data_IF_427088265575
#
_entry.id   IF_427088265575
#
_cell.length_a   1.000
_cell.length_b   1.000
_cell.length_c   1.000
_cell.angle_alpha   90.00
_cell.angle_beta   90.00
_cell.angle_gamma   90.00
#
_symmetry.space_group_name_H-M   'P 1'
#
loop_
_entity.id
_entity.type
_entity.pdbx_description
1 polymer ?
#
# COMPACT_ATOMS: atom_id res chain seq x y z
N UNK A 1 -21.00 11.42 43.10
CA UNK A 1 -20.99 9.98 43.29
C UNK A 1 -21.32 9.85 41.73
N UNK A 2 -20.74 8.52 41.22
CA UNK A 2 -20.96 8.02 40.26
C UNK A 2 -22.29 7.13 39.49
N UNK A 3 -22.57 7.43 38.62
CA UNK A 3 -24.19 6.34 38.98
C UNK A 3 -23.10 5.00 38.20
N UNK A 4 -22.11 4.49 38.07
CA UNK A 4 -21.47 3.46 37.62
C UNK A 4 -20.47 2.90 39.17
N UNK A 5 -21.12 2.98 40.29
CA UNK A 5 -20.01 2.89 41.74
C UNK A 5 -20.95 1.08 42.03
N UNK A 6 -20.20 0.53 42.40
CA UNK A 6 -20.60 -0.56 42.82
C UNK A 6 -21.61 -0.51 44.30
N UNK A 7 -22.79 -1.91 43.98
CA UNK A 7 -24.01 -1.76 44.98
C UNK A 7 -23.39 -2.53 46.39
N UNK A 8 -23.21 -1.77 47.28
CA UNK A 8 -23.23 -2.50 48.80
C UNK A 8 -24.51 -2.91 48.80
N UNK A 9 -24.39 -4.60 49.17
CA UNK A 9 -25.57 -5.54 49.28
C UNK A 9 -25.20 -5.72 51.49
N UNK A 10 -26.42 -5.15 52.24
CA UNK A 10 -26.54 -5.37 53.64
C UNK A 10 -27.40 -6.31 53.95
N UNK A 11 -27.29 -7.12 55.28
CA UNK A 11 -27.88 -7.53 55.95
C UNK A 11 -29.66 -6.84 55.85
N UNK A 12 -30.53 -7.68 55.70
CA UNK A 12 -32.04 -7.33 55.59
C UNK A 12 -32.01 -5.96 54.89
N UNK A 13 -31.78 -5.77 53.47
CA UNK A 13 -32.07 -4.87 52.66
C UNK A 13 -33.06 -5.32 51.50
N UNK A 14 -33.90 -4.72 51.68
CA UNK A 14 -35.22 -5.05 50.34
C UNK A 14 -35.25 -4.88 48.96
N UNK A 15 -34.84 -5.59 48.18
CA UNK A 15 -34.08 -5.96 46.94
C UNK A 15 -35.05 -5.39 46.22
N UNK A 16 -34.80 -4.72 45.02
CA UNK A 16 -35.61 -3.51 43.91
C UNK A 16 -35.10 -3.58 42.72
N UNK A 17 -35.32 -3.30 41.84
CA UNK A 17 -34.47 -3.12 40.23
C UNK A 17 -33.57 -2.41 40.16
N UNK A 18 -33.49 -1.30 41.20
CA UNK A 18 -32.08 -0.36 41.00
C UNK A 18 -30.80 -1.23 41.13
N UNK A 19 -30.96 -2.00 42.30
CA UNK A 19 -29.90 -2.77 42.71
C UNK A 19 -29.26 -3.28 41.66
N UNK A 20 -30.29 -3.92 41.07
CA UNK A 20 -29.49 -4.77 39.65
C UNK A 20 -29.30 -3.95 37.95
N UNK A 21 -29.72 -3.21 37.99
CA UNK A 21 -29.66 -2.14 37.00
C UNK A 21 -27.61 -1.50 37.37
N UNK A 22 -28.11 -1.42 38.71
CA UNK A 22 -26.79 -1.01 38.93
C UNK A 22 -25.85 -1.38 39.41
N UNK A 23 -25.71 -2.98 39.66
CA UNK A 23 -24.96 -3.72 39.74
C UNK A 23 -24.39 -4.25 38.23
N UNK A 24 -25.22 -4.37 37.53
CA UNK A 24 -24.82 -3.91 35.83
C UNK A 24 -24.22 -3.07 35.80
N UNK A 25 -24.55 -1.82 35.78
CA UNK A 25 -23.73 -0.91 34.92
C UNK A 25 -22.60 -0.48 35.46
N UNK A 26 -22.05 -1.61 37.07
CA UNK A 26 -21.00 -1.02 37.76
C UNK A 26 -19.58 -2.59 36.79
N UNK A 27 -20.52 -3.72 36.29
CA UNK A 27 -19.83 -4.92 36.21
C UNK A 27 -19.79 -4.17 34.61
N UNK A 28 -20.61 -4.08 33.70
CA UNK A 28 -19.48 -3.58 32.55
C UNK A 28 -18.80 -2.34 32.57
N UNK A 29 -18.67 -1.08 33.16
CA UNK A 29 -18.21 -0.23 33.39
C UNK A 29 -16.57 -0.81 33.71
N UNK A 30 -16.67 -2.10 34.45
CA UNK A 30 -15.33 -2.48 35.14
C UNK A 30 -14.68 -3.15 34.02
N UNK A 31 -15.63 -4.09 33.25
CA UNK A 31 -15.41 -4.70 31.98
C UNK A 31 -14.50 -3.58 30.84
N UNK A 32 -15.65 -3.16 30.31
CA UNK A 32 -15.60 -1.65 29.71
C UNK A 32 -13.65 -0.97 29.66
N UNK A 33 -13.63 -0.73 30.78
CA UNK A 33 -12.24 0.04 31.61
C UNK A 33 -11.06 -0.74 31.01
N UNK A 34 -11.51 -2.40 31.75
CA UNK A 34 -10.23 -3.57 31.69
C UNK A 34 -9.52 -3.41 30.24
N UNK A 35 -10.82 -3.41 29.06
CA UNK A 35 -10.79 -3.79 27.80
C UNK A 35 -10.37 -2.75 27.20
N UNK A 36 -10.60 -1.49 27.44
CA UNK A 36 -9.68 -0.37 26.85
C UNK A 36 -8.43 0.26 27.23
N UNK A 37 -8.18 -0.42 28.48
CA UNK A 37 -6.38 -0.11 29.06
C UNK A 37 -5.62 -1.11 27.86
N UNK A 38 -6.21 -2.29 27.61
CA UNK A 38 -5.29 -3.17 26.83
C UNK A 38 -5.21 -3.23 25.36
N UNK A 39 -6.00 -2.15 24.86
CA UNK A 39 -6.33 -2.28 23.25
C UNK A 39 -6.75 -0.83 22.74
N UNK A 40 -5.60 0.14 22.01
CA UNK A 40 -6.11 1.06 21.65
C UNK A 40 -7.39 0.88 20.34
N UNK A 41 -8.35 1.57 20.01
CA UNK A 41 -9.15 1.51 19.61
C UNK A 41 -10.11 0.06 19.70
N UNK A 42 -10.19 -0.18 20.33
CA UNK A 42 -10.74 -1.88 20.78
C UNK A 42 -12.35 -1.67 20.26
N UNK A 43 -12.79 -0.99 19.49
CA UNK A 43 -14.28 -1.06 18.69
C UNK A 43 -14.07 -1.20 17.11
N UNK A 44 -14.99 -1.43 16.68
CA UNK A 44 -15.34 -1.55 14.97
C UNK A 44 -16.01 -2.84 14.49
N UNK A 45 -15.97 -3.40 13.20
CA UNK A 45 -16.47 -4.69 12.98
C UNK A 45 -15.77 -5.70 13.08
N UNK A 46 -16.17 -6.74 13.35
CA UNK A 46 -15.59 -8.31 12.86
C UNK A 46 -15.72 -8.69 12.00
N UNK A 47 -16.74 -8.38 11.48
CA UNK A 47 -17.44 -8.87 10.41
C UNK A 47 -18.86 -8.14 9.60
N UNK A 48 -19.05 -7.96 8.33
CA UNK A 48 -19.68 -6.95 7.98
C UNK A 48 -20.16 -7.15 6.36
N UNK A 49 -21.56 -8.06 6.14
CA UNK A 49 -22.49 -8.17 5.14
C UNK A 49 -23.54 -6.95 4.96
N UNK A 50 -23.62 -6.10 3.98
CA UNK A 50 -24.80 -5.52 3.25
C UNK A 50 -25.63 -6.54 1.95
N UNK A 51 -26.63 -6.30 1.92
CA UNK A 51 -27.27 -6.80 0.83
C UNK A 51 -27.26 -6.46 0.00
N UNK A 52 -26.93 -6.72 -1.05
CA UNK A 52 -26.63 -6.35 -2.56
C UNK A 52 -27.64 -6.56 -3.45
N UNK A 53 -28.76 -7.27 -3.06
CA UNK A 53 -30.09 -7.04 -3.57
C UNK A 53 -30.81 -6.31 -3.46
N UNK A 54 -31.11 -5.91 -2.02
CA UNK A 54 -31.55 -4.33 -1.80
C UNK A 54 -31.12 -3.41 -2.27
N UNK A 55 -29.45 -2.75 -2.36
CA UNK A 55 -29.21 -2.05 -3.38
C UNK A 55 -29.66 -1.23 -4.40
N UNK A 56 -29.92 -2.51 -5.23
CA UNK A 56 -30.65 -1.91 -6.41
C UNK A 56 -32.41 -1.58 -6.19
N UNK A 57 -32.60 -1.46 -5.06
CA UNK A 57 -33.97 -1.34 -4.95
C UNK A 57 -34.50 0.06 -4.03
N UNK A 58 -33.08 1.10 -3.83
CA UNK A 58 -33.04 1.77 -2.68
C UNK A 58 -33.18 2.08 -1.67
N UNK A 59 -32.00 0.49 -1.10
CA UNK A 59 -32.23 0.67 0.19
C UNK A 59 -30.98 -0.30 0.40
N UNK A 60 -30.80 -0.33 2.05
CA UNK A 60 -29.89 -0.92 2.61
C UNK A 60 -30.26 -1.38 3.72
N UNK A 61 -29.32 -2.66 4.27
CA UNK A 61 -30.01 -3.53 4.81
C UNK A 61 -28.44 -4.36 5.33
N UNK A 62 -28.49 -4.57 6.74
CA UNK A 62 -27.23 -5.30 6.96
C UNK A 62 -27.44 -7.01 7.03
N UNK A 63 -27.20 -8.20 6.24
CA UNK A 63 -27.36 -9.56 5.99
C UNK A 63 -26.83 -9.97 7.61
N UNK A 64 -25.72 -9.48 7.89
CA UNK A 64 -24.85 -10.32 9.41
C UNK A 64 -23.70 -9.19 9.93
N UNK A 65 -23.63 -8.86 10.85
CA UNK A 65 -22.92 -8.32 11.35
C UNK A 65 -22.25 -8.54 12.96
N UNK A 66 -20.88 -8.34 13.22
CA UNK A 66 -20.65 -8.90 14.78
C UNK A 66 -19.50 -7.58 14.87
N UNK A 67 -19.35 -6.91 15.95
CA UNK A 67 -18.67 -6.00 16.61
C UNK A 67 -18.59 -4.98 17.83
N UNK A 68 -17.80 -4.50 17.76
CA UNK A 68 -17.92 -3.39 19.03
C UNK A 68 -17.83 -1.88 18.58
N UNK A 69 -19.03 -1.61 19.33
CA UNK A 69 -19.91 -0.22 18.69
C UNK A 69 -18.22 0.94 19.72
N UNK A 70 -18.83 2.41 19.09
CA UNK A 70 -17.67 3.03 20.46
C UNK A 70 -17.50 3.31 21.71
N UNK A 71 -18.78 2.56 22.06
CA UNK A 71 -19.32 3.44 23.45
C UNK A 71 -18.84 1.60 24.20
N UNK A 72 -18.73 0.88 23.28
CA UNK A 72 -18.01 -0.95 24.52
C UNK A 72 -18.91 -1.43 23.83
N UNK A 73 -20.12 -1.08 23.42
CA UNK A 73 -21.27 -2.25 23.22
C UNK A 73 -20.91 -3.14 22.04
N UNK A 74 -20.92 -4.94 22.23
CA UNK A 74 -21.06 -5.59 21.69
C UNK A 74 -22.64 -5.71 21.27
N UNK A 75 -22.27 -6.51 19.97
CA UNK A 75 -23.39 -6.82 18.81
C UNK A 75 -23.31 -7.79 17.87
N UNK A 76 -23.84 -8.78 17.80
CA UNK A 76 -24.15 -9.71 16.66
C UNK A 76 -25.53 -10.09 16.07
N UNK A 77 -25.46 -9.56 15.03
CA UNK A 77 -26.70 -9.73 13.69
C UNK A 77 -26.18 -10.95 13.11
N UNK A 78 -27.73 -11.66 12.64
CA UNK A 78 -28.50 -11.89 13.33
C UNK A 78 -28.90 -12.75 14.84
N UNK A 79 -27.66 -13.24 15.30
CA UNK A 79 -27.66 -14.44 16.19
C UNK A 79 -27.92 -14.16 17.41
N UNK A 80 -27.45 -12.92 17.83
CA UNK A 80 -27.86 -12.35 19.28
C UNK A 80 -29.33 -11.07 19.42
N UNK A 81 -28.84 -10.13 18.34
CA UNK A 81 -29.59 -9.20 17.82
C UNK A 81 -30.60 -9.20 16.94
N UNK A 82 -31.14 -8.21 16.93
CA UNK A 82 -32.59 -8.37 15.56
C UNK A 82 -32.01 -7.57 14.68
N UNK A 83 -32.11 -7.65 13.53
CA UNK A 83 -31.66 -6.80 11.97
C UNK A 83 -32.39 -5.72 12.80
N UNK A 84 -31.30 -4.13 12.32
CA UNK A 84 -31.90 -3.34 11.92
C UNK A 84 -32.55 -2.73 11.07
N UNK A 85 -33.91 -2.10 11.39
CA UNK A 85 -34.38 -1.82 10.25
C UNK A 85 -33.98 -1.60 9.25
N UNK A 86 -34.56 -1.79 7.60
CA UNK A 86 -33.87 -1.46 6.19
C UNK A 86 -33.77 -0.29 6.35
N UNK A 87 -32.74 0.81 5.92
CA UNK A 87 -32.96 2.17 5.86
C UNK A 87 -32.75 2.13 4.01
N UNK A 88 -34.38 3.10 4.03
CA UNK A 88 -34.67 3.66 2.29
C UNK A 88 -34.19 4.61 1.96
N UNK A 89 -33.08 5.16 1.02
CA UNK A 89 -32.50 5.73 0.44
C UNK A 89 -33.22 7.17 -0.53
N UNK A 90 -33.22 8.24 -0.22
CA UNK A 90 -33.80 8.92 -0.97
C UNK A 90 -32.98 9.13 -2.41
N UNK A 91 -34.05 9.53 -3.36
CA UNK A 91 -33.28 10.03 -4.34
C UNK A 91 -32.51 11.25 -4.81
N UNK A 92 -31.24 11.34 -5.47
CA UNK A 92 -30.32 12.42 -5.39
C UNK A 92 -29.47 12.72 -4.59
N UNK A 93 -29.44 11.32 -3.47
CA UNK A 93 -28.05 11.33 -2.39
C UNK A 93 -26.84 11.23 -3.35
N UNK A 94 -25.65 11.98 -2.53
CA UNK A 94 -24.12 12.03 -3.18
C UNK A 94 -23.86 11.96 -2.16
N UNK A 95 -22.20 11.21 -2.10
CA UNK A 95 -21.38 11.38 -0.93
C UNK A 95 -22.07 11.10 0.20
N UNK A 96 -22.62 10.02 1.09
CA UNK A 96 -23.04 10.30 2.33
C UNK A 96 -22.97 9.14 2.97
N UNK A 97 -22.40 9.11 4.13
CA UNK A 97 -22.14 7.95 4.94
C UNK A 97 -23.61 7.48 5.81
N UNK A 98 -23.55 6.03 5.69
CA UNK A 98 -24.34 5.66 6.42
C UNK A 98 -23.74 5.25 7.88
N UNK A 99 -24.39 5.22 8.93
CA UNK A 99 -24.02 4.21 10.02
C UNK A 99 -24.78 3.03 10.95
N UNK A 100 -24.67 2.37 11.44
CA UNK A 100 -24.91 1.17 12.35
C UNK A 100 -24.71 2.10 14.10
N UNK A 101 -26.01 2.42 14.23
CA UNK A 101 -26.00 3.08 16.07
C UNK A 101 -26.73 2.44 16.70
N UNK A 102 -26.52 2.68 17.66
CA UNK A 102 -27.43 2.63 18.94
C UNK A 102 -27.41 3.42 19.69
N UNK A 103 -28.64 3.97 20.59
CA UNK A 103 -29.02 5.14 21.91
C UNK A 103 -27.74 5.17 22.68
N UNK A 104 -27.13 5.97 22.61
CA UNK A 104 -26.24 6.20 23.93
C UNK A 104 -26.94 5.83 25.38
N UNK A 105 -25.96 5.66 26.45
CA UNK A 105 -26.13 5.50 27.81
C UNK A 105 -25.86 6.79 28.35
N UNK A 106 -27.33 7.34 29.07
CA UNK A 106 -27.46 8.48 29.61
C UNK A 106 -27.83 8.57 30.93
N UNK A 107 -27.04 9.20 32.05
CA UNK A 107 -27.43 9.25 33.70
C UNK A 107 -29.16 9.57 33.36
N UNK A 108 -30.04 9.08 33.84
CA UNK A 108 -31.61 9.56 34.36
C UNK A 108 -32.33 9.29 32.94
N UNK A 109 -31.91 8.68 32.09
CA UNK A 109 -32.76 9.04 30.68
C UNK A 109 -33.29 7.24 30.98
N UNK A 110 -34.40 7.00 30.18
CA UNK A 110 -34.96 5.38 30.30
C UNK A 110 -33.98 4.99 29.58
N UNK A 111 -33.30 3.95 29.82
CA UNK A 111 -32.37 2.76 29.38
C UNK A 111 -33.38 1.56 28.54
N UNK A 112 -34.56 1.45 28.91
CA UNK A 112 -35.07 0.23 28.45
C UNK A 112 -37.01 0.72 27.85
N UNK A 113 -37.08 0.62 27.10
CA UNK A 113 -38.45 0.29 26.92
C UNK A 113 -38.85 -0.78 26.71
N UNK A 114 -40.02 -0.46 27.65
CA UNK A 114 -41.01 -1.35 28.25
C UNK A 114 -42.61 -1.72 27.71
N UNK A 115 -42.98 -0.13 27.34
CA UNK A 115 -44.45 -0.07 26.49
C UNK A 115 -44.38 -0.12 25.05
N UNK A 116 -45.70 0.05 24.52
CA UNK A 116 -45.85 -0.20 23.14
C UNK A 116 -45.54 1.33 22.69
N UNK A 117 -45.95 2.14 23.06
CA UNK A 117 -45.21 3.77 22.37
C UNK A 117 -43.83 3.51 22.33
N UNK A 118 -43.12 3.91 20.99
CA UNK A 118 -41.84 4.11 20.43
C UNK A 118 -41.01 5.41 21.09
N UNK A 119 -39.79 4.51 22.25
CA UNK A 119 -39.11 5.70 22.22
C UNK A 119 -37.40 5.47 21.72
N UNK A 120 -37.44 5.78 21.03
CA UNK A 120 -36.41 5.83 19.64
C UNK A 120 -35.42 6.38 20.42
N UNK A 121 -34.96 6.74 21.47
CA UNK A 121 -33.54 6.48 22.84
C UNK A 121 -33.44 5.51 23.21
N UNK A 122 -34.29 4.90 23.39
CA UNK A 122 -34.47 3.72 24.13
C UNK A 122 -33.24 2.99 23.81
N UNK A 123 -31.82 2.79 25.03
CA UNK A 123 -31.27 1.67 24.40
C UNK A 123 -31.43 0.05 24.04
N UNK A 124 -32.79 -0.43 24.72
CA UNK A 124 -33.34 -1.70 24.63
C UNK A 124 -34.89 -1.46 24.44
N UNK A 125 -35.39 -2.70 23.72
CA UNK A 125 -36.70 -3.02 24.03
C UNK A 125 -37.01 -4.10 24.93
N UNK A 126 -38.05 -4.25 25.91
CA UNK A 126 -37.99 -5.18 26.41
C UNK A 126 -38.91 -6.36 25.17
N UNK A 127 -38.45 -7.73 25.63
CA UNK A 127 -38.50 -9.03 24.67
C UNK A 127 -39.15 -10.06 25.44
N UNK A 128 -40.26 -10.36 25.30
CA UNK A 128 -40.65 -12.12 26.09
C UNK A 128 -40.05 -13.04 25.76
N UNK A 129 -39.00 -14.00 26.40
CA UNK A 129 -38.21 -14.67 26.21
C UNK A 129 -38.93 -15.81 27.29
N UNK A 130 -38.77 -17.32 26.86
CA UNK A 130 -38.52 -18.32 27.74
C UNK A 130 -37.43 -18.90 28.47
N UNK A 131 -37.04 -18.72 29.65
CA UNK A 131 -35.64 -18.99 29.96
C UNK A 131 -35.84 -20.43 30.44
N UNK A 132 -35.07 -21.34 30.52
CA UNK A 132 -35.08 -22.43 31.04
C UNK A 132 -33.80 -22.69 32.35
N UNK A 133 -34.49 -23.63 33.54
CA UNK A 133 -33.62 -23.33 34.10
C UNK A 133 -32.39 -24.61 33.96
N UNK A 134 -31.37 -24.20 34.00
CA UNK A 134 -30.41 -25.59 33.81
C UNK A 134 -29.95 -25.94 35.04
N UNK A 135 -30.05 -25.58 36.19
CA UNK A 135 -29.93 -26.23 37.61
C UNK A 135 -31.02 -27.33 37.57
N UNK A 136 -32.26 -27.25 37.27
CA UNK A 136 -32.89 -28.96 37.62
C UNK A 136 -33.11 -29.77 36.38
N UNK A 137 -33.04 -30.71 36.12
CA UNK A 137 -33.23 -31.76 34.91
C UNK A 137 -34.47 -31.60 34.27
N UNK A 138 -35.64 -31.34 34.98
CA UNK A 138 -36.84 -31.08 34.74
C UNK A 138 -37.07 -30.01 33.64
N UNK A 139 -35.86 -29.00 33.80
CA UNK A 139 -35.95 -27.76 32.95
C UNK A 139 -36.97 -27.15 32.86
N UNK A 140 -38.06 -26.50 33.37
CA UNK A 140 -38.93 -25.95 33.26
C UNK A 140 -38.53 -24.69 32.62
N UNK A 141 -39.36 -24.15 31.59
CA UNK A 141 -39.37 -22.64 30.96
C UNK A 141 -40.33 -21.46 32.00
N UNK A 142 -39.35 -20.42 32.39
CA UNK A 142 -39.86 -19.06 33.07
C UNK A 142 -40.18 -18.41 32.15
N UNK A 143 -41.36 -17.56 31.52
CA UNK A 143 -41.05 -16.75 30.81
C UNK A 143 -40.66 -15.08 31.57
N UNK A 144 -39.51 -14.64 30.93
CA UNK A 144 -38.89 -13.34 31.27
C UNK A 144 -38.88 -12.36 30.21
N UNK A 145 -38.72 -11.18 30.62
CA UNK A 145 -38.29 -10.39 29.57
C UNK A 145 -36.84 -10.02 29.82
N UNK A 146 -36.63 -9.95 28.47
CA UNK A 146 -34.96 -9.76 28.15
C UNK A 146 -34.76 -8.40 27.20
N UNK A 147 -33.88 -8.23 27.63
CA UNK A 147 -33.08 -6.59 26.62
C UNK A 147 -32.93 -6.88 25.19
N UNK A 148 -33.46 -6.86 24.14
CA UNK A 148 -32.96 -6.46 22.78
C UNK A 148 -32.51 -5.03 22.44
N UNK A 149 -31.20 -5.23 21.89
CA UNK A 149 -30.83 -4.16 21.84
C UNK A 149 -31.31 -3.50 20.14
N UNK A 150 -31.61 -1.99 20.69
CA UNK A 150 -32.14 -1.46 19.61
C UNK A 150 -31.09 -0.43 18.80
N UNK A 151 -30.49 -1.73 17.58
CA UNK A 151 -29.44 -1.39 16.20
C UNK A 151 -30.68 -0.29 15.30
N UNK A 152 -29.88 0.70 15.05
CA UNK A 152 -30.56 1.26 13.85
C UNK A 152 -29.88 1.90 12.67
N UNK A 153 -29.86 2.01 11.73
CA UNK A 153 -29.34 2.36 10.22
C UNK A 153 -29.79 3.74 10.07
N UNK A 154 -28.71 4.55 10.03
CA UNK A 154 -28.70 6.29 10.26
C UNK A 154 -28.14 6.45 9.00
N UNK A 155 -28.23 7.93 8.55
CA UNK A 155 -27.69 8.67 7.84
C UNK A 155 -26.97 9.54 8.11
N UNK A 156 -25.90 10.32 7.59
CA UNK A 156 -25.13 11.58 7.89
C UNK A 156 -25.92 12.53 8.26
N UNK A 157 -27.17 12.68 7.19
CA UNK A 157 -28.23 13.69 7.41
C UNK A 157 -28.94 14.02 8.92
N UNK A 158 -29.15 12.38 9.70
CA UNK A 158 -29.83 12.11 10.49
C UNK A 158 -29.16 12.64 11.81
N UNK A 159 -29.98 13.35 13.51
CA UNK A 159 -29.19 13.47 14.62
C UNK A 159 -28.53 12.30 15.03
N UNK A 160 -27.36 12.14 14.38
CA UNK A 160 -26.11 11.38 15.39
C UNK A 160 -25.58 11.63 17.05
N UNK A 161 -26.21 12.93 17.25
CA UNK A 161 -25.52 13.61 18.33
C UNK A 161 -26.32 12.14 19.77
N UNK A 162 -27.42 11.39 19.67
CA UNK A 162 -27.71 10.02 20.20
C UNK A 162 -27.49 9.24 20.28
N UNK A 163 -26.41 8.76 19.53
CA UNK A 163 -26.00 7.53 19.16
C UNK A 163 -24.74 7.48 19.16
N UNK A 164 -23.85 5.68 19.40
CA UNK A 164 -23.09 5.66 19.42
C UNK A 164 -22.98 4.65 18.10
N UNK A 165 -21.74 5.17 16.84
CA UNK A 165 -21.79 4.98 15.39
C UNK A 165 -20.95 4.25 14.71
N UNK A 166 -21.12 3.21 14.01
CA UNK A 166 -19.73 2.86 13.41
C UNK A 166 -20.29 2.82 11.50
N UNK A 167 -19.41 3.45 10.85
CA UNK A 167 -19.73 3.92 9.27
C UNK A 167 -20.01 2.34 8.94
N UNK A 168 -21.12 2.36 8.42
CA UNK A 168 -21.23 0.96 7.47
C UNK A 168 -20.77 0.82 6.03
N UNK A 169 -21.18 1.90 5.51
CA UNK A 169 -20.94 2.14 3.61
C UNK A 169 -20.78 3.72 3.52
N UNK A 170 -20.23 4.05 2.70
CA UNK A 170 -20.31 5.61 1.69
C UNK A 170 -21.26 5.35 0.56
N UNK A 171 -22.31 5.95 0.29
CA UNK A 171 -23.03 6.23 -0.76
C UNK A 171 -22.38 6.80 -1.67
N UNK A 172 -21.88 6.80 -2.86
CA UNK A 172 -21.49 7.66 -4.02
C UNK A 172 -22.52 8.14 -4.19
N UNK A 173 -23.57 7.68 -5.37
CA UNK A 173 -24.75 8.02 -5.76
C UNK A 173 -26.02 7.02 -5.61
N UNK A 174 -26.70 7.98 -5.29
CA UNK A 174 -28.40 7.80 -5.45
C UNK A 174 -28.94 7.66 -6.97
N UNK A 175 -29.36 6.74 -7.94
CA UNK A 175 -29.44 7.26 -9.32
C UNK A 175 -31.12 7.13 -9.19
N UNK A 176 -31.50 7.54 -10.53
CA UNK A 176 -33.02 7.78 -10.74
C UNK A 176 -34.00 6.56 -11.05
N UNK A 177 -32.61 5.32 -11.78
CA UNK A 177 -33.70 3.88 -10.87
C UNK A 177 -33.57 3.28 -9.94
N UNK A 178 -33.02 4.49 -8.96
CA UNK A 178 -33.56 4.00 -7.58
C UNK A 178 -31.96 3.10 -7.17
N UNK A 179 -31.25 2.90 -7.74
CA UNK A 179 -30.11 2.22 -7.42
C UNK A 179 -28.80 2.92 -6.86
N UNK A 180 -28.72 2.45 -5.16
CA UNK A 180 -27.96 3.09 -4.61
C UNK A 180 -26.25 2.60 -4.91
N UNK A 181 -25.66 3.24 -5.10
CA UNK A 181 -24.16 2.89 -5.53
C UNK A 181 -23.32 3.24 -4.36
N UNK A 182 -22.32 1.90 -3.91
CA UNK A 182 -21.55 2.41 -2.49
C UNK A 182 -20.75 2.70 -3.16
N UNK A 183 -19.33 3.18 -2.39
CA UNK A 183 -17.92 3.81 -2.57
C UNK A 183 -17.10 1.62 -2.16
N UNK A 184 -16.90 1.86 -2.90
CA UNK A 184 -15.66 0.03 -3.42
C UNK A 184 -14.35 0.51 -2.51
N UNK A 185 -13.86 1.71 -2.20
CA UNK A 185 -13.17 2.49 -1.99
C UNK A 185 -13.17 2.09 -0.26
N UNK A 186 -14.16 2.51 0.66
CA UNK A 186 -14.76 2.74 1.75
C UNK A 186 -13.82 1.41 2.43
N UNK A 187 -13.16 1.68 3.94
CA UNK A 187 -12.71 1.05 4.72
C UNK A 187 -13.60 1.47 6.30
N UNK A 188 -14.63 0.24 6.32
CA UNK A 188 -15.09 0.31 7.43
C UNK A 188 -13.91 0.20 8.65
N UNK A 189 -14.14 1.04 9.82
CA UNK A 189 -13.33 0.74 10.61
C UNK A 189 -13.43 -0.42 11.66
N UNK A 190 -12.54 -1.62 11.53
CA UNK A 190 -12.47 -2.67 12.50
C UNK A 190 -11.38 -3.81 13.11
N UNK A 191 -12.19 -4.42 13.68
CA UNK A 191 -11.12 -4.79 14.71
C UNK A 191 -9.74 -5.96 14.15
N UNK A 192 -10.32 -6.79 13.01
CA UNK A 192 -9.54 -7.63 11.97
C UNK A 192 -9.15 -6.73 10.89
N UNK A 193 -8.20 -6.59 9.92
CA UNK A 193 -7.88 -7.01 8.75
C UNK A 193 -8.46 -7.05 7.94
N UNK A 194 -9.08 -8.69 8.69
CA UNK A 194 -9.75 -9.70 7.39
C UNK A 194 -11.66 -9.34 7.23
N UNK A 195 -11.60 -8.12 8.56
CA UNK A 195 -12.91 -7.66 8.06
C UNK A 195 -13.22 -7.03 6.73
N UNK A 196 -12.20 -5.68 6.65
CA UNK A 196 -12.18 -5.25 5.59
C UNK A 196 -11.20 -5.81 4.19
N UNK A 197 -12.35 -5.96 3.40
CA UNK A 197 -11.90 -6.44 2.06
C UNK A 197 -10.64 -5.63 1.40
N UNK A 198 -10.67 -3.96 1.59
CA UNK A 198 -9.54 -3.40 0.70
C UNK A 198 -8.37 -3.61 1.48
N UNK A 199 -8.47 -3.67 2.62
CA UNK A 199 -7.18 -4.26 3.78
C UNK A 199 -6.41 -5.23 3.11
N UNK A 200 -7.06 -6.38 3.14
CA UNK A 200 -6.73 -7.81 2.72
C UNK A 200 -6.38 -8.09 1.11
N UNK A 201 -7.38 -7.17 -0.03
CA UNK A 201 -6.95 -7.16 -1.14
C UNK A 201 -5.30 -6.53 -1.55
N UNK A 202 -5.45 -5.79 -0.26
CA UNK A 202 -4.15 -4.71 -0.48
C UNK A 202 -2.44 -5.76 0.08
N UNK A 203 -2.88 -6.38 0.87
CA UNK A 203 -2.14 -7.34 1.24
C UNK A 203 -1.35 -8.13 0.77
N UNK A 204 -2.34 -9.20 -0.38
CA UNK A 204 -2.51 -9.87 -1.18
C UNK A 204 -1.52 -9.17 -2.42
N UNK A 205 -2.08 -8.18 -2.84
CA UNK A 205 -1.49 -7.42 -3.73
C UNK A 205 0.07 -7.22 -3.68
N UNK A 206 0.18 -6.22 -2.20
CA UNK A 206 1.80 -6.52 -1.66
C UNK A 206 2.50 -7.33 -1.94
N UNK A 207 2.37 -8.47 -1.28
CA UNK A 207 2.85 -9.61 -0.95
C UNK A 207 3.21 -10.38 -2.91
N UNK A 208 2.85 -9.78 -3.14
CA UNK A 208 2.84 -10.36 -5.03
C UNK A 208 3.75 -9.41 -5.98
N UNK A 209 3.47 -7.89 -5.40
CA UNK A 209 4.91 -7.11 -5.95
C UNK A 209 6.05 -7.50 -5.21
N UNK A 210 6.05 -7.60 -3.92
CA UNK A 210 7.27 -7.78 -3.34
C UNK A 210 7.75 -9.13 -3.78
N UNK A 211 7.64 -9.83 -3.55
CA UNK A 211 7.84 -11.39 -4.64
C UNK A 211 8.11 -11.48 -5.95
N UNK A 212 7.50 -10.34 -6.78
CA UNK A 212 8.30 -10.36 -8.56
C UNK A 212 9.59 -9.23 -7.96
N UNK A 213 9.09 -8.36 -7.05
CA UNK A 213 10.23 -7.46 -6.87
C UNK A 213 11.95 -8.20 -6.47
N UNK A 214 11.33 -9.03 -5.68
CA UNK A 214 12.36 -10.00 -4.95
C UNK A 214 13.29 -10.78 -5.98
N UNK A 215 12.34 -11.34 -7.00
CA UNK A 215 12.63 -12.01 -7.72
C UNK A 215 13.72 -11.40 -8.85
N UNK A 216 12.92 -10.10 -9.56
CA UNK A 216 13.71 -9.61 -10.36
C UNK A 216 15.47 -9.22 -9.56
N UNK A 217 15.42 -8.67 -8.53
CA UNK A 217 16.69 -7.97 -8.07
C UNK A 217 17.84 -9.32 -7.88
N UNK A 218 17.24 -10.56 -7.37
CA UNK A 218 17.80 -11.96 -7.39
C UNK A 218 19.00 -12.06 -8.56
N UNK A 219 17.78 -11.83 -9.44
CA UNK A 219 18.22 -12.58 -11.02
C UNK A 219 19.29 -11.97 -10.99
N UNK A 220 18.98 -10.55 -11.44
CA UNK A 220 19.99 -9.08 -11.35
C UNK A 220 21.57 -9.17 -11.00
N UNK A 221 21.22 -9.61 -9.69
CA UNK A 221 22.40 -10.07 -9.02
C UNK A 221 23.16 -11.22 -8.91
N UNK A 222 22.74 -12.05 -9.52
CA UNK A 222 23.45 -13.38 -9.47
C UNK A 222 23.95 -13.43 -11.38
N UNK A 223 23.54 -13.01 -12.07
CA UNK A 223 23.86 -12.59 -13.55
C UNK A 223 25.14 -11.40 -13.82
N UNK A 224 25.48 -10.38 -12.37
CA UNK A 224 26.63 -9.40 -12.19
C UNK A 224 27.62 -10.23 -11.98
N UNK A 225 28.64 -10.63 -12.79
CA UNK A 225 30.33 -10.91 -12.51
C UNK A 225 30.70 -9.80 -12.16
N UNK A 226 29.94 -8.02 -11.79
CA UNK A 226 30.65 -6.92 -11.87
C UNK A 226 30.73 -5.97 -10.14
N UNK A 227 31.55 -5.62 -10.10
CA UNK A 227 31.63 -4.84 -8.88
C UNK A 227 31.61 -3.29 -8.45
N UNK A 228 30.64 -2.66 -8.30
CA UNK A 228 30.66 -1.37 -8.00
C UNK A 228 29.47 -1.05 -7.67
N UNK A 229 29.15 0.64 -6.89
CA UNK A 229 28.17 0.74 -6.16
C UNK A 229 26.85 0.74 -6.02
N UNK A 230 26.45 1.22 -7.44
CA UNK A 230 25.06 0.56 -8.12
C UNK A 230 24.62 -1.05 -7.51
N UNK A 231 25.72 -2.18 -7.21
CA UNK A 231 25.22 -2.96 -7.15
C UNK A 231 24.84 -3.26 -5.37
N UNK A 232 25.27 -2.20 -4.54
CA UNK A 232 25.27 -2.40 -3.05
C UNK A 232 23.88 -1.82 -2.88
N UNK A 233 23.55 -0.91 -3.59
CA UNK A 233 22.10 -0.32 -3.21
C UNK A 233 21.29 -1.03 -3.67
N UNK A 234 21.38 -2.18 -5.14
CA UNK A 234 20.44 -3.12 -5.50
C UNK A 234 20.49 -4.41 -4.08
N UNK A 235 21.46 -4.48 -3.71
CA UNK A 235 21.71 -5.69 -2.45
C UNK A 235 20.87 -5.31 -1.19
N UNK A 236 20.72 -3.72 -0.68
CA UNK A 236 20.45 -3.31 0.59
C UNK A 236 18.80 -3.02 0.11
N UNK A 237 18.43 -2.80 -1.47
CA UNK A 237 16.97 -2.99 -1.49
C UNK A 237 16.04 -4.52 -2.06
N UNK A 238 17.30 -5.47 -2.36
CA UNK A 238 16.72 -6.59 -2.39
C UNK A 238 17.16 -7.03 -0.61
N UNK A 239 17.73 -7.04 0.08
CA UNK A 239 17.67 -7.20 1.76
C UNK A 239 16.31 -6.95 2.19
N UNK A 240 15.91 -5.74 1.83
CA UNK A 240 15.05 -4.85 2.26
C UNK A 240 13.67 -5.77 2.12
N UNK A 241 13.92 -5.94 0.85
CA UNK A 241 12.19 -6.75 -0.07
C UNK A 241 12.67 -8.03 0.70
N UNK A 242 13.14 -9.02 0.81
CA UNK A 242 13.68 -10.22 1.25
C UNK A 242 13.04 -10.31 3.11
N UNK A 243 13.23 -8.89 3.73
CA UNK A 243 13.14 -8.69 4.70
C UNK A 243 11.40 -8.31 5.20
N UNK A 244 10.69 -7.72 3.73
CA UNK A 244 9.11 -7.26 4.01
C UNK A 244 8.67 -8.34 3.24
N UNK A 245 8.93 -9.40 2.33
CA UNK A 245 7.83 -10.46 1.80
C UNK A 245 7.55 -11.40 2.94
N UNK A 246 8.34 -11.91 3.42
CA UNK A 246 7.87 -12.88 4.46
C UNK A 246 7.04 -12.11 5.86
N UNK A 247 7.27 -10.94 6.08
CA UNK A 247 6.43 -10.30 6.84
C UNK A 247 5.30 -9.98 6.24
N UNK A 248 5.16 -9.81 5.57
CA UNK A 248 4.09 -9.27 4.61
C UNK A 248 2.91 -10.66 3.99
N UNK A 249 3.36 -12.06 4.30
CA UNK A 249 3.39 -13.05 3.83
C UNK A 249 2.45 -13.81 5.58
N UNK A 250 3.47 -13.22 6.56
CA UNK A 250 2.39 -13.64 7.81
C UNK A 250 1.66 -12.63 8.32
N UNK A 251 1.24 -11.34 7.98
CA UNK A 251 1.01 -10.73 8.19
C UNK A 251 -1.02 -11.20 7.14
N UNK A 252 -0.56 -11.12 6.68
CA UNK A 252 -1.92 -11.80 5.28
C UNK A 252 -2.38 -13.07 5.95
N UNK A 253 -2.04 -13.56 6.55
CA UNK A 253 -2.54 -15.42 7.23
C UNK A 253 -2.85 -14.93 8.58
N UNK A 254 -2.15 -13.74 9.45
CA UNK A 254 -2.84 -13.46 10.30
C UNK A 254 -4.09 -13.33 10.97
N UNK A 255 -4.68 -13.97 11.75
CA UNK A 255 -6.01 -13.69 12.22
C UNK A 255 -6.18 -13.00 13.50
N UNK A 256 -6.72 -11.60 13.97
CA UNK A 256 -6.97 -10.55 14.90
C UNK A 256 -5.83 -9.52 14.41
N UNK A 257 -5.50 -9.63 13.33
CA UNK A 257 -4.31 -8.21 13.08
C UNK A 257 -5.18 -6.79 13.03
N UNK A 258 -4.89 -6.33 13.50
CA UNK A 258 -5.79 -4.84 14.06
C UNK A 258 -5.35 -3.83 12.92
N UNK A 259 -5.93 -2.93 12.29
CA UNK A 259 -5.56 -2.15 11.28
C UNK A 259 -4.91 -1.36 12.07
N UNK A 260 -4.37 -0.58 12.65
CA UNK A 260 -3.12 0.19 13.61
C UNK A 260 -1.97 -0.83 13.77
N UNK A 261 -1.91 -1.58 13.65
CA UNK A 261 -0.17 -2.92 14.08
C UNK A 261 -0.32 -2.66 12.25
N UNK A 262 -1.22 -2.93 11.58
CA UNK A 262 -0.85 -3.17 10.05
C UNK A 262 -0.17 -2.52 9.69
N UNK A 263 -1.00 -0.43 9.89
CA UNK A 263 -0.55 0.53 9.72
C UNK A 263 1.08 0.89 9.84
N UNK A 264 1.45 0.79 10.89
CA UNK A 264 2.59 0.79 11.89
C UNK A 264 3.35 0.20 10.73
N UNK A 265 3.09 -0.82 10.31
CA UNK A 265 3.98 -1.54 9.05
C UNK A 265 4.15 -0.82 8.22
N UNK A 266 3.09 -0.63 7.52
CA UNK A 266 2.92 -0.34 6.51
C UNK A 266 3.92 1.12 6.14
N UNK A 267 3.61 1.75 7.05
CA UNK A 267 4.44 3.41 7.03
C UNK A 267 5.85 3.05 6.88
N UNK A 268 6.21 2.15 7.72
CA UNK A 268 7.61 1.55 8.14
C UNK A 268 8.51 1.58 6.98
N UNK A 269 7.93 0.23 5.65
CA UNK A 269 7.63 -0.31 4.39
C UNK A 269 8.43 1.13 3.43
N UNK A 270 6.93 2.05 3.66
CA UNK A 270 7.13 3.31 2.61
C UNK A 270 8.26 4.15 3.00
N UNK A 271 8.24 3.89 4.28
CA UNK A 271 9.74 4.87 4.80
C UNK A 271 11.04 4.64 4.24
N UNK A 272 11.18 3.16 4.22
CA UNK A 272 12.47 2.69 4.12
C UNK A 272 12.83 2.46 2.35
N UNK A 273 11.46 2.07 1.58
CA UNK A 273 11.58 2.49 0.49
C UNK A 273 11.58 3.40 -0.15
N UNK A 274 11.43 4.53 0.16
CA UNK A 274 11.48 6.07 -0.12
C UNK A 274 12.51 5.96 -0.48
N UNK A 275 13.83 5.74 0.62
CA UNK A 275 15.16 5.96 0.49
C UNK A 275 15.76 5.54 -1.27
N UNK A 276 15.12 4.67 -1.98
CA UNK A 276 15.62 4.15 -3.02
C UNK A 276 14.92 4.47 -3.98
N UNK A 277 13.39 5.23 -3.89
CA UNK A 277 12.36 5.57 -5.31
C UNK A 277 12.49 6.77 -5.12
N UNK A 278 12.39 7.64 -4.26
CA UNK A 278 12.01 8.92 -4.23
C UNK A 278 13.09 9.55 -4.45
N UNK A 279 12.70 10.86 -5.59
CA UNK A 279 13.88 11.45 -5.98
C UNK A 279 15.10 12.28 -4.66
N UNK A 280 14.39 12.71 -3.47
CA UNK A 280 15.05 13.08 -2.76
C UNK A 280 15.47 12.51 -1.26
N UNK A 281 15.03 11.08 -1.43
CA UNK A 281 15.34 9.93 -1.01
C UNK A 281 14.71 10.07 0.39
N UNK A 282 13.81 10.68 0.23
CA UNK A 282 12.87 10.53 1.99
C UNK A 282 11.49 10.49 1.80
N UNK A 283 10.29 9.69 2.50
CA UNK A 283 8.69 9.66 2.06
C UNK A 283 8.28 10.70 2.15
N UNK A 284 7.21 10.80 1.54
CA UNK A 284 5.83 11.96 1.74
C UNK A 284 5.46 11.81 2.94
N UNK A 285 5.17 12.88 3.92
CA UNK A 285 4.34 13.08 5.08
C UNK A 285 2.90 11.72 4.83
N UNK A 286 2.84 10.91 5.96
CA UNK A 286 2.07 10.41 6.03
C UNK A 286 0.67 10.87 7.07
N UNK A 287 -0.13 10.31 6.69
CA UNK A 287 -1.43 10.85 7.79
C UNK A 287 -1.30 10.49 9.24
N UNK A 288 -1.77 10.96 10.13
CA UNK A 288 -2.20 10.23 11.41
C UNK A 288 -3.42 9.07 11.38
N UNK A 289 -3.51 7.94 12.04
CA UNK A 289 -4.21 6.86 11.82
C UNK A 289 -5.48 7.52 12.66
N UNK A 290 -6.51 7.16 11.67
CA UNK A 290 -7.67 7.83 12.12
C UNK A 290 -8.67 5.92 11.78
N UNK A 291 -8.94 5.64 12.87
CA UNK A 291 -9.47 4.31 13.08
C UNK A 291 -10.98 4.57 12.32
N UNK A 292 -12.17 5.26 12.72
CA UNK A 292 -13.28 5.77 11.98
C UNK A 292 -12.79 6.48 10.42
N UNK A 293 -11.57 6.66 9.73
CA UNK A 293 -11.21 7.11 8.60
C UNK A 293 -10.23 6.38 8.40
N UNK A 294 -9.95 5.05 8.32
CA UNK A 294 -9.18 3.76 7.32
C UNK A 294 -8.58 3.93 6.02
N UNK A 295 -9.68 4.68 4.87
CA UNK A 295 -9.53 5.11 3.87
C UNK A 295 -8.93 6.17 3.55
N UNK A 296 -8.83 6.91 4.52
CA UNK A 296 -7.76 8.47 4.61
C UNK A 296 -6.46 8.00 5.36
N UNK A 297 -6.76 6.92 5.82
CA UNK A 297 -5.15 6.54 6.96
C UNK A 297 -4.46 6.04 6.31
N UNK A 298 -4.95 5.04 4.98
CA UNK A 298 -3.96 4.15 4.23
C UNK A 298 -4.15 4.47 3.05
N UNK A 299 -4.98 5.62 2.23
CA UNK A 299 -4.68 5.76 0.55
C UNK A 299 -2.97 6.41 0.56
N UNK A 300 -2.74 7.06 1.29
CA UNK A 300 -0.90 7.80 0.84
C UNK A 300 -0.18 6.67 1.14
N UNK A 301 -0.37 5.58 2.28
CA UNK A 301 0.95 4.60 2.39
C UNK A 301 0.34 3.48 1.12
N UNK A 302 -0.58 3.17 0.82
CA UNK A 302 -0.86 2.39 -0.32
C UNK A 302 -0.14 2.92 -1.87
N UNK A 303 -0.68 4.21 -1.68
CA UNK A 303 -0.55 4.43 -2.70
C UNK A 303 1.53 5.08 -3.40
N UNK A 304 1.66 5.17 -1.88
CA UNK A 304 3.47 5.26 -1.93
C UNK A 304 4.56 3.91 -2.27
N UNK A 305 3.44 2.76 -1.00
CA UNK A 305 4.65 1.34 -1.69
C UNK A 305 4.14 1.02 -3.01
N UNK A 306 3.03 1.03 -3.60
CA UNK A 306 2.63 0.96 -5.26
C UNK A 306 3.98 1.50 -6.24
N UNK A 307 3.78 2.97 -6.20
CA UNK A 307 4.82 3.98 -6.77
C UNK A 307 6.27 3.12 -6.56
N UNK A 308 6.46 2.57 -5.19
CA UNK A 308 7.91 2.07 -4.86
C UNK A 308 8.54 0.88 -5.48
N UNK A 309 7.75 0.24 -5.67
CA UNK A 309 7.62 -1.52 -6.43
C UNK A 309 7.47 -1.57 -7.80
N UNK A 310 6.68 -0.46 -8.49
CA UNK A 310 6.69 -0.57 -9.63
C UNK A 310 7.63 1.01 -10.16
N UNK A 311 8.30 1.10 -9.64
CA UNK A 311 9.25 2.03 -10.39
C UNK A 311 10.45 0.81 -10.66
N UNK A 312 10.76 0.35 -12.09
CA UNK A 312 11.54 -0.20 -12.45
C UNK A 312 12.60 0.77 -12.36
N UNK A 313 13.99 0.20 -11.57
CA UNK A 313 15.18 0.73 -11.60
C UNK A 313 15.66 0.38 -13.16
N UNK A 314 15.51 1.69 -14.21
CA UNK A 314 15.48 1.49 -15.46
C UNK A 314 17.35 1.43 -14.96
N UNK A 315 18.07 0.61 -15.61
CA UNK A 315 19.29 0.35 -15.90
C UNK A 315 19.53 1.48 -16.92
N UNK A 316 20.07 2.58 -16.61
CA UNK A 316 20.57 4.23 -17.17
C UNK A 316 21.66 4.04 -17.98
N UNK A 317 22.77 3.06 -17.83
CA UNK A 317 23.88 2.51 -18.14
C UNK A 317 23.64 0.99 -18.85
N UNK A 318 23.43 1.21 -20.45
CA UNK A 318 23.91 -0.48 -20.71
C UNK A 318 24.98 -1.05 -21.75
N UNK A 319 25.78 -1.31 -20.99
CA UNK A 319 27.20 -2.20 -21.53
C UNK A 319 26.85 -2.40 -23.45
N UNK A 320 27.30 -2.29 -24.06
CA UNK A 320 27.70 -2.94 -25.61
C UNK A 320 29.09 -3.23 -25.62
N UNK A 321 29.06 -4.40 -25.99
CA UNK A 321 29.89 -5.56 -25.82
C UNK A 321 30.72 -5.19 -27.58
N UNK A 322 31.92 -4.70 -27.21
CA UNK A 322 33.14 -4.62 -28.26
C UNK A 322 33.91 -6.07 -28.86
N UNK A 323 33.04 -6.53 -29.91
CA UNK A 323 34.01 -7.42 -30.38
C UNK A 323 34.97 -7.23 -31.08
N UNK A 324 36.05 -7.88 -31.26
CA UNK A 324 37.47 -7.61 -31.84
C UNK A 324 36.92 -8.47 -33.37
N UNK A 325 37.39 -7.73 -34.46
CA UNK A 325 37.51 -8.03 -35.78
C UNK A 325 39.08 -7.98 -36.25
N UNK A 326 39.14 -8.07 -38.14
CA UNK A 326 40.30 -8.18 -38.30
C UNK A 326 41.00 -6.98 -38.21
N UNK A 327 41.99 -6.66 -38.25
CA UNK A 327 42.81 -5.30 -38.18
C UNK A 327 42.32 -4.17 -37.75
N UNK A 328 42.37 -4.16 -36.12
CA UNK A 328 42.15 -3.08 -35.16
C UNK A 328 40.80 -2.53 -35.02
N UNK A 329 39.90 -3.63 -35.84
CA UNK A 329 38.51 -3.03 -35.78
C UNK A 329 37.69 -3.69 -35.04
N UNK A 330 36.70 -3.10 -33.96
CA UNK A 330 35.62 -3.55 -33.07
C UNK A 330 34.72 -2.87 -33.40
N UNK A 331 33.70 -4.16 -33.29
CA UNK A 331 32.14 -4.12 -33.40
C UNK A 331 30.95 -3.83 -32.25
N UNK A 332 30.20 -3.14 -31.99
CA UNK A 332 29.51 -3.41 -31.08
C UNK A 332 27.67 -3.42 -31.88
N UNK A 333 27.31 -4.43 -32.20
CA UNK A 333 25.89 -4.64 -33.05
C UNK A 333 24.83 -3.87 -32.13
N UNK A 334 23.81 -3.35 -32.24
CA UNK A 334 22.90 -2.50 -31.22
C UNK A 334 21.32 -2.93 -31.55
N UNK A 335 21.08 -3.92 -31.21
CA UNK A 335 19.61 -4.37 -31.30
C UNK A 335 18.76 -3.24 -31.32
N UNK A 336 18.87 -2.96 -30.03
CA UNK A 336 17.70 -2.23 -29.73
C UNK A 336 17.93 -0.77 -30.31
N UNK A 337 17.22 -0.55 -31.45
CA UNK A 337 17.44 1.30 -31.72
C UNK A 337 17.06 2.39 -31.37
N UNK A 338 16.10 1.94 -30.18
CA UNK A 338 15.47 3.47 -29.80
C UNK A 338 16.54 3.91 -28.78
N UNK A 339 18.02 3.32 -28.67
CA UNK A 339 19.11 3.67 -28.26
C UNK A 339 19.69 4.46 -28.66
N UNK A 340 19.98 4.63 -30.13
CA UNK A 340 20.39 5.71 -30.97
C UNK A 340 20.23 7.04 -30.80
N UNK A 341 18.69 6.85 -30.59
CA UNK A 341 17.72 8.40 -30.45
C UNK A 341 17.77 9.13 -28.86
N UNK A 342 17.93 8.04 -28.13
CA UNK A 342 17.48 8.52 -26.67
C UNK A 342 18.49 8.20 -25.69
N UNK A 343 19.84 7.59 -26.31
CA UNK A 343 20.55 7.48 -25.36
C UNK A 343 22.02 8.30 -25.75
N UNK A 344 22.84 8.97 -24.65
CA UNK A 344 24.32 8.95 -24.82
C UNK A 344 25.30 7.90 -24.80
N UNK A 345 26.26 7.90 -25.75
CA UNK A 345 27.20 6.78 -26.09
C UNK A 345 28.24 7.34 -25.49
N UNK A 346 29.32 6.48 -24.88
CA UNK A 346 30.11 6.39 -23.64
C UNK A 346 31.07 5.64 -23.68
N UNK A 347 32.50 5.60 -24.23
CA UNK A 347 33.37 4.93 -24.20
C UNK A 347 34.65 5.39 -23.32
N UNK A 348 34.61 4.12 -22.30
CA UNK A 348 35.70 4.29 -20.96
C UNK A 348 37.50 3.69 -21.52
N UNK A 349 37.92 4.24 -21.32
CA UNK A 349 39.78 3.98 -21.88
C UNK A 349 40.27 4.03 -21.20
N UNK A 350 40.92 2.75 -20.87
CA UNK A 350 42.33 2.77 -19.82
C UNK A 350 43.56 2.24 -21.22
N UNK A 351 44.52 2.53 -20.73
CA UNK A 351 46.34 2.63 -21.63
C UNK A 351 47.16 2.62 -20.86
N UNK A 352 48.34 2.44 -20.73
CA UNK A 352 49.92 2.51 -19.73
C UNK A 352 50.02 3.87 -20.71
N UNK A 353 49.40 4.88 -20.32
CA UNK A 353 50.03 6.18 -21.04
C UNK A 353 49.41 6.80 -19.90
N UNK A 354 50.03 8.41 -19.67
CA UNK A 354 49.24 9.30 -18.85
C UNK A 354 48.24 9.67 -19.39
N UNK A 355 47.02 10.21 -18.37
CA UNK A 355 45.76 9.96 -18.77
C UNK A 355 45.29 12.18 -19.49
N UNK A 356 46.38 12.67 -19.53
CA UNK A 356 46.36 13.90 -20.07
C UNK A 356 46.50 13.42 -21.40
N UNK A 357 47.98 12.74 -21.94
CA UNK A 357 48.66 12.32 -23.48
C UNK A 357 47.14 11.00 -23.90
N UNK A 358 45.96 10.78 -23.17
CA UNK A 358 45.28 9.65 -23.50
C UNK A 358 44.25 10.61 -23.99
N UNK A 359 43.72 11.96 -23.07
CA UNK A 359 42.44 12.36 -23.58
C UNK A 359 42.61 13.36 -25.04
N UNK A 360 44.38 13.35 -25.28
CA UNK A 360 44.33 14.58 -26.46
C UNK A 360 44.60 13.48 -27.46
N UNK A 361 45.82 12.15 -27.44
CA UNK A 361 45.65 11.18 -28.35
C UNK A 361 44.89 10.89 -28.80
N UNK A 362 43.98 10.12 -27.81
CA UNK A 362 42.80 8.54 -27.86
C UNK A 362 41.86 9.21 -29.05
N UNK A 363 41.10 10.57 -29.05
CA UNK A 363 40.70 11.05 -29.83
C UNK A 363 40.71 11.47 -31.41
N UNK A 364 41.99 11.75 -31.36
CA UNK A 364 42.38 11.98 -32.55
C UNK A 364 43.10 10.74 -33.60
N UNK A 365 43.69 9.96 -32.80
CA UNK A 365 43.68 8.41 -33.27
C UNK A 365 42.81 7.07 -33.61
N UNK A 366 41.71 7.57 -32.93
CA UNK A 366 40.33 6.74 -33.46
C UNK A 366 39.26 7.04 -34.15
N UNK A 367 38.68 6.24 -34.84
CA UNK A 367 37.42 6.62 -35.39
C UNK A 367 36.55 5.62 -35.47
N UNK A 368 35.28 5.97 -35.15
CA UNK A 368 33.83 5.52 -34.93
C UNK A 368 33.18 6.08 -35.89
N UNK A 369 32.25 4.83 -36.42
CA UNK A 369 31.14 5.05 -37.55
C UNK A 369 30.40 4.08 -37.41
N UNK A 370 29.29 4.15 -38.66
CA UNK A 370 28.64 2.74 -38.81
C UNK A 370 28.97 1.90 -39.45
N UNK A 371 28.85 0.58 -38.87
CA UNK A 371 29.48 -1.05 -39.48
C UNK A 371 29.92 -0.63 -40.86
N UNK A 372 29.08 -0.49 -41.69
CA UNK A 372 28.85 -0.25 -43.04
C UNK A 372 30.39 0.19 -43.79
N UNK A 373 30.82 1.60 -42.65
CA UNK A 373 31.38 2.58 -43.59
C UNK A 373 32.52 2.84 -43.21
N UNK A 374 32.85 2.08 -42.04
CA UNK A 374 34.14 2.23 -40.86
C UNK A 374 35.60 2.00 -41.73
N UNK A 375 35.52 0.91 -42.60
CA UNK A 375 36.74 0.55 -43.78
C UNK A 375 36.93 1.83 -44.64
N UNK A 376 35.89 2.54 -44.62
CA UNK A 376 35.67 3.39 -46.21
C UNK A 376 36.15 4.89 -45.09
N UNK A 377 36.32 5.13 -43.99
CA UNK A 377 36.51 5.99 -42.79
C UNK A 377 38.23 5.87 -42.79
N UNK A 378 38.13 4.45 -42.48
CA UNK A 378 39.74 4.51 -42.15
C UNK A 378 40.87 4.86 -43.53
N UNK A 379 40.39 4.29 -44.80
CA UNK A 379 41.33 4.29 -46.26
C UNK A 379 41.37 5.39 -46.59
N UNK A 380 40.26 6.14 -46.76
CA UNK A 380 40.11 7.36 -47.05
C UNK A 380 40.46 8.60 -46.16
N UNK A 381 41.05 8.28 -45.24
CA UNK A 381 41.19 9.45 -44.33
C UNK A 381 40.42 10.28 -43.64
N UNK A 382 38.73 10.10 -43.47
CA UNK A 382 37.87 10.40 -43.53
C UNK A 382 37.84 10.78 -41.93
N UNK A 383 36.85 11.78 -41.32
CA UNK A 383 36.78 12.14 -39.94
C UNK A 383 35.48 10.88 -39.79
N UNK A 384 35.48 10.11 -38.17
CA UNK A 384 33.99 9.46 -38.08
C UNK A 384 33.07 10.25 -37.30
N UNK A 385 32.10 9.93 -36.22
CA UNK A 385 31.67 10.55 -35.44
C UNK A 385 33.19 10.64 -33.98
N UNK A 386 32.98 12.09 -34.05
CA UNK A 386 33.90 12.69 -32.58
C UNK A 386 33.56 12.08 -31.16
N UNK A 387 34.53 12.23 -30.62
CA UNK A 387 34.80 11.63 -29.06
C UNK A 387 35.30 13.22 -28.26
N UNK A 388 34.49 13.76 -27.27
CA UNK A 388 34.73 14.56 -26.54
C UNK A 388 35.15 13.86 -24.82
N UNK A 389 36.36 14.14 -24.40
CA UNK A 389 36.62 13.76 -23.16
C UNK A 389 36.01 14.22 -22.11
N UNK A 390 35.47 13.76 -21.09
CA UNK A 390 34.35 13.77 -19.89
C UNK A 390 35.55 14.09 -19.07
N UNK A 391 35.10 15.63 -18.43
CA UNK A 391 36.28 15.87 -16.88
C UNK A 391 36.14 14.57 -15.65
N UNK A 392 34.58 13.90 -15.73
CA UNK A 392 34.21 13.18 -14.80
C UNK A 392 33.76 11.85 -15.53
N UNK A 393 33.62 10.34 -15.07
CA UNK A 393 32.89 9.46 -15.57
C UNK A 393 31.76 9.98 -15.17
N UNK A 394 30.37 9.61 -15.54
CA UNK A 394 29.38 9.67 -15.75
C UNK A 394 28.87 8.74 -14.59
N UNK A 395 28.00 9.45 -13.50
CA UNK A 395 26.98 8.49 -12.60
C UNK A 395 26.46 7.04 -12.95
N UNK A 396 26.26 6.64 -13.77
CA UNK A 396 24.71 6.22 -14.21
C UNK A 396 26.26 4.72 -14.76
N UNK A 397 27.62 4.85 -15.32
CA UNK A 397 28.22 3.97 -15.32
C UNK A 397 29.36 3.74 -14.19
N UNK A 398 29.89 2.48 -14.09
CA UNK A 398 30.51 1.76 -13.01
C UNK A 398 32.04 2.45 -13.09
N UNK A 399 32.44 3.05 -12.08
CA UNK A 399 33.47 3.85 -12.18
C UNK A 399 35.18 3.03 -12.01
N UNK A 400 36.03 2.72 -12.90
CA UNK A 400 37.51 1.94 -12.69
C UNK A 400 38.58 2.93 -12.61
N UNK A 401 39.46 2.71 -11.53
CA UNK A 401 40.49 3.18 -11.60
C UNK A 401 41.46 3.47 -12.84
N UNK A 402 41.82 4.52 -12.99
CA UNK A 402 42.20 4.36 -14.41
C UNK A 402 42.34 4.82 -16.06
N UNK A 403 40.68 4.84 -15.78
CA UNK A 403 39.94 5.03 -16.72
C UNK A 403 39.55 6.74 -17.15
N UNK A 404 39.71 7.19 -18.61
CA UNK A 404 39.32 8.21 -19.06
C UNK A 404 37.96 8.13 -19.96
N UNK A 405 37.08 8.49 -19.88
CA UNK A 405 35.80 8.79 -20.46
C UNK A 405 35.43 9.52 -21.44
N UNK A 406 35.24 9.13 -22.67
CA UNK A 406 34.97 9.61 -23.41
C UNK A 406 33.28 9.92 -24.34
N UNK A 407 32.59 10.49 -24.50
CA UNK A 407 31.36 10.64 -25.33
C UNK A 407 31.52 10.74 -26.33
N UNK A 408 30.40 10.15 -27.33
CA UNK A 408 30.31 9.90 -28.80
C UNK A 408 29.21 11.79 -29.32
N UNK A 409 29.85 12.37 -30.16
CA UNK A 409 29.10 13.23 -30.65
C UNK A 409 27.60 12.75 -31.67
N UNK A 410 27.17 12.99 -31.15
CA UNK A 410 25.20 12.75 -31.44
C UNK A 410 25.33 13.91 -32.85
N UNK A 411 26.00 14.52 -33.00
CA UNK A 411 25.28 16.08 -34.05
C UNK A 411 26.13 15.80 -34.76
N UNK A 412 26.94 14.66 -35.47
CA UNK A 412 27.99 14.70 -36.32
C UNK A 412 27.02 13.79 -37.95
N UNK A 413 27.19 14.24 -38.90
CA UNK A 413 26.35 14.00 -40.27
C UNK A 413 26.21 11.91 -40.30
N UNK A 414 27.78 11.50 -39.62
CA UNK A 414 27.36 10.01 -39.37
C UNK A 414 26.74 9.46 -38.34
N UNK A 415 26.05 10.18 -37.32
CA UNK A 415 25.17 10.05 -36.06
C UNK A 415 23.97 9.89 -36.95
N UNK A 416 23.73 10.03 -38.40
CA UNK A 416 22.07 9.99 -38.94
C UNK A 416 22.43 8.55 -39.41
N UNK A 417 23.16 8.32 -40.23
CA UNK A 417 23.63 7.30 -40.41
C UNK A 417 23.22 5.82 -39.97
N UNK A 418 23.82 6.26 -38.42
CA UNK A 418 23.80 5.27 -37.06
C UNK A 418 22.14 5.29 -37.44
N UNK A 419 21.09 5.34 -37.95
CA UNK A 419 19.55 4.50 -37.51
C UNK A 419 19.40 3.70 -38.27
N UNK A 420 20.28 3.56 -39.53
CA UNK A 420 19.89 2.00 -40.19
C UNK A 420 21.09 1.63 -40.44
N UNK A 421 22.19 2.02 -39.55
CA UNK A 421 23.60 0.70 -39.29
C UNK A 421 22.64 -0.63 -38.55
N UNK A 422 23.78 -1.72 -38.68
CA UNK A 422 23.72 -2.64 -37.60
C UNK A 422 24.44 -2.22 -36.51
N UNK A 423 25.02 -1.35 -36.00
CA UNK A 423 25.95 -0.83 -35.12
C UNK A 423 26.81 0.15 -35.37
N UNK A 424 27.85 0.18 -33.85
CA UNK A 424 28.76 1.05 -34.56
C UNK A 424 30.33 0.19 -34.25
N UNK A 425 31.19 0.55 -35.64
CA UNK A 425 32.49 0.46 -35.32
C UNK A 425 33.49 1.20 -34.99
N UNK A 426 34.49 0.83 -34.75
CA UNK A 426 35.57 1.11 -33.68
C UNK A 426 37.09 0.65 -34.44
N UNK A 427 37.41 2.03 -34.62
CA UNK A 427 39.30 1.51 -35.33
C UNK A 427 39.98 2.36 -34.41
N UNK A 428 40.73 2.12 -33.98
CA UNK A 428 42.12 2.43 -33.43
C UNK A 428 43.62 2.51 -33.93
N UNK A 429 44.36 3.85 -34.52
CA UNK A 429 44.88 3.10 -35.27
C UNK A 429 46.44 3.90 -34.71
N UNK A 430 46.18 4.26 -33.31
CA UNK A 430 47.60 4.50 -32.62
C UNK A 430 48.09 3.46 -31.73
N UNK A 431 49.23 3.20 -31.57
CA UNK A 431 49.79 2.31 -30.17
C UNK A 431 49.06 3.10 -28.88
N UNK A 432 48.45 1.98 -28.39
CA UNK A 432 48.20 2.19 -26.94
C UNK A 432 48.23 1.03 -26.03
N UNK A 433 49.50 0.82 -24.93
CA UNK A 433 49.67 -0.29 -24.52
C UNK A 433 49.12 -0.52 -23.92
N UNK A 434 48.76 -1.99 -23.44
CA UNK A 434 47.70 -2.33 -22.49
C UNK A 434 46.39 -1.89 -22.18
N UNK A 435 45.94 -1.43 -23.45
CA UNK A 435 44.41 -1.09 -23.91
C UNK A 435 43.47 -1.46 -23.60
N UNK A 436 42.47 -0.89 -22.67
CA UNK A 436 41.45 -2.20 -22.22
C UNK A 436 40.05 -0.82 -22.77
N UNK A 437 39.31 -1.04 -23.39
CA UNK A 437 37.66 -0.54 -23.72
C UNK A 437 36.79 -1.10 -23.28
N UNK A 438 35.54 -0.14 -22.28
CA UNK A 438 34.72 -0.88 -22.35
C UNK A 438 33.47 0.14 -23.41
N UNK A 439 32.44 0.21 -23.72
CA UNK A 439 30.93 0.63 -24.22
C UNK A 439 30.25 0.73 -23.85
N UNK A 440 29.28 1.80 -23.61
CA UNK A 440 28.08 2.46 -22.47
C UNK A 440 27.13 3.36 -23.21
N UNK A 441 25.56 2.44 -23.10
CA UNK A 441 24.52 3.41 -23.52
C UNK A 441 23.93 3.94 -22.97
N UNK A 442 24.02 5.27 -22.29
CA UNK A 442 23.50 5.85 -21.32
C UNK A 442 22.11 6.52 -21.66
N UNK A 443 20.98 6.10 -21.04
CA UNK A 443 19.80 6.17 -21.38
C UNK A 443 19.25 8.11 -21.18
N UNK A 444 19.26 8.46 -21.97
CA UNK A 444 18.58 10.43 -21.38
C UNK A 444 17.18 10.54 -20.16
#
# INVERSE_FOLDING_TARGET
MSHLNKVVWSEGMFLRPQHFQQQERYLERLIDQRSNALHAYGWGFHHLIIDQELLKQGKISIVSATGILPDGTPFNIPQDDADPAILEIPENIHNEMVFLGVPLKRAGALETNIGSEKQALARYNAVDSDVRDNADPAGELQQLQIGALQLQLLRESDDLSGFACLGVARIVESRDDKQVILDDQYIISCLDVAAAQRLTGFLTELSGLLHHRGEALAARLADSGRSGSAEVADYLLLQLVNRLEPLVNHLASHKGLHPLALYTELVQMAGEMATFTTRNKRPIAFEHYLHDRLQETFAAVFQGLRQSLSMVLEQTAIPLELAERKYGIRVSPVNDRSLISGSVFVLAVKAEIPDEELRVRFPAQTKIGPVEKIRQLVNAQLPGIGLRALPVAPRQIPYHAGYTYFELDNKSDFWRDMQQSGGFALHVGGDFPGMELEFWAVRQ
#
